data_IF_616029332925
#
_entry.id   IF_616029332925
#
_cell.length_a   1.000
_cell.length_b   1.000
_cell.length_c   1.000
_cell.angle_alpha   90.00
_cell.angle_beta   90.00
_cell.angle_gamma   90.00
#
_symmetry.space_group_name_H-M   'P 1'
#
loop_
_entity.id
_entity.type
_entity.pdbx_description
1 polymer ?
#
# COMPACT_ATOMS: atom_id res chain seq x y z
N UNK A 1 15.99 10.68 3.52
CA UNK A 1 14.50 9.89 4.59
C UNK A 1 15.09 10.24 5.82
N UNK A 2 16.28 9.52 6.33
CA UNK A 2 17.00 9.36 7.31
C UNK A 2 16.33 10.58 8.73
N UNK A 3 17.26 11.86 7.74
CA UNK A 3 16.70 13.25 8.69
C UNK A 3 14.93 13.40 8.71
N UNK A 4 14.38 12.46 8.32
CA UNK A 4 13.05 12.79 8.33
C UNK A 4 12.29 11.52 9.42
N UNK A 5 13.04 11.03 9.92
CA UNK A 5 13.00 9.79 11.41
C UNK A 5 11.71 10.04 12.44
N UNK A 6 12.38 11.38 12.51
CA UNK A 6 10.92 11.86 13.66
C UNK A 6 9.71 12.52 12.91
N UNK A 7 9.28 12.23 12.10
CA UNK A 7 8.21 12.92 11.64
C UNK A 7 7.54 11.30 10.88
N UNK A 8 8.09 10.64 11.04
CA UNK A 8 6.94 9.53 10.36
C UNK A 8 7.33 8.36 11.38
N UNK A 9 7.76 8.42 12.93
CA UNK A 9 8.29 7.59 13.53
C UNK A 9 8.73 6.12 13.14
N UNK A 10 9.71 5.99 12.41
CA UNK A 10 10.97 5.27 11.89
C UNK A 10 11.43 4.76 12.79
N UNK A 11 12.28 3.61 13.15
CA UNK A 11 12.65 3.39 13.90
C UNK A 11 14.44 3.50 13.83
N UNK A 12 14.95 3.39 14.78
CA UNK A 12 16.66 3.51 14.87
C UNK A 12 17.48 3.36 12.95
N UNK A 13 18.11 4.29 12.78
CA UNK A 13 18.97 3.90 11.60
C UNK A 13 19.53 2.80 11.65
N UNK A 14 20.22 2.36 13.05
CA UNK A 14 20.76 1.25 13.61
C UNK A 14 20.55 -0.37 13.43
N UNK A 15 18.62 -0.36 13.21
CA UNK A 15 17.98 -1.50 12.67
C UNK A 15 18.13 -1.67 10.89
N UNK A 16 18.60 -0.68 10.30
CA UNK A 16 18.18 -0.71 9.25
C UNK A 16 19.36 -1.95 8.27
N UNK A 17 19.05 -2.31 7.04
CA UNK A 17 19.95 -3.44 6.42
C UNK A 17 21.31 -2.22 6.21
N UNK A 18 22.70 -2.79 6.26
CA UNK A 18 23.75 -2.35 6.25
C UNK A 18 24.17 -0.85 5.08
N UNK A 19 23.40 -1.48 4.16
CA UNK A 19 23.83 -0.63 2.83
C UNK A 19 22.99 1.10 3.01
N UNK A 20 22.04 0.84 3.60
CA UNK A 20 20.94 2.19 4.48
C UNK A 20 21.39 2.86 5.88
N UNK A 21 22.73 2.52 6.42
CA UNK A 21 22.77 2.87 7.39
C UNK A 21 23.72 3.62 7.64
N UNK A 22 24.77 4.08 5.93
CA UNK A 22 25.36 4.71 5.86
C UNK A 22 24.81 6.16 4.76
N UNK A 23 23.28 6.88 5.08
CA UNK A 23 22.68 7.36 3.51
C UNK A 23 23.49 8.49 2.75
N UNK A 24 24.65 8.88 3.35
CA UNK A 24 25.60 9.61 2.72
C UNK A 24 26.46 9.34 1.23
N UNK A 25 26.42 7.83 1.34
CA UNK A 25 26.47 6.88 0.45
C UNK A 25 26.00 6.33 -0.67
N UNK A 26 24.74 6.84 -0.43
CA UNK A 26 23.65 6.65 -1.78
C UNK A 26 23.12 7.81 -2.41
N UNK A 27 24.04 7.93 -3.82
CA UNK A 27 23.97 9.11 -4.43
C UNK A 27 22.85 8.90 -5.49
N UNK A 28 22.20 7.43 -5.76
CA UNK A 28 21.16 7.40 -6.93
C UNK A 28 21.35 5.82 -6.69
N UNK A 29 19.67 5.82 -7.73
CA UNK A 29 19.24 4.71 -7.73
C UNK A 29 18.87 3.97 -9.28
N UNK A 30 19.84 3.03 -9.41
CA UNK A 30 19.13 2.27 -10.84
C UNK A 30 17.84 1.22 -10.79
N UNK A 31 16.81 1.42 -11.19
CA UNK A 31 15.94 0.87 -11.49
C UNK A 31 15.92 -0.44 -12.91
N UNK A 32 16.38 -1.46 -12.71
CA UNK A 32 16.09 -2.64 -13.69
C UNK A 32 15.06 -3.12 -13.40
N UNK A 33 14.02 -3.45 -14.38
CA UNK A 33 12.68 -4.45 -14.44
C UNK A 33 12.74 -5.06 -15.58
N UNK A 34 12.03 -6.41 -15.54
CA UNK A 34 11.99 -7.41 -16.66
C UNK A 34 11.01 -8.22 -16.11
N UNK A 35 10.36 -8.81 -16.90
CA UNK A 35 9.51 -10.27 -16.98
C UNK A 35 10.61 -11.51 -16.83
N UNK A 36 11.61 -11.69 -16.64
CA UNK A 36 12.36 -12.91 -16.89
C UNK A 36 13.74 -12.31 -16.06
N UNK A 37 14.09 -13.25 -14.55
CA UNK A 37 15.30 -13.03 -13.95
C UNK A 37 16.11 -13.24 -14.40
N UNK A 38 17.05 -14.18 -15.53
CA UNK A 38 17.63 -13.97 -16.31
C UNK A 38 18.26 -12.50 -16.44
N UNK A 39 17.13 -11.90 -17.54
CA UNK A 39 17.34 -10.25 -18.30
C UNK A 39 17.83 -9.63 -17.40
N UNK A 40 16.96 -9.60 -15.94
CA UNK A 40 16.99 -8.68 -15.09
C UNK A 40 18.34 -8.86 -14.36
N UNK A 41 19.15 -10.27 -14.35
CA UNK A 41 20.44 -10.56 -13.75
C UNK A 41 21.63 -9.87 -14.39
N UNK A 42 21.62 -10.37 -15.86
CA UNK A 42 22.39 -10.08 -17.26
C UNK A 42 22.51 -8.38 -17.37
N UNK A 43 21.52 -7.56 -17.13
CA UNK A 43 21.39 -6.14 -16.88
C UNK A 43 21.92 -5.10 -16.15
N UNK A 44 21.83 -6.06 -14.66
CA UNK A 44 22.47 -5.50 -13.47
C UNK A 44 23.71 -5.66 -13.57
N UNK A 45 24.37 -6.69 -13.85
CA UNK A 45 25.85 -7.08 -14.12
C UNK A 45 26.53 -6.27 -15.54
N UNK A 46 25.76 -6.39 -16.22
CA UNK A 46 26.07 -5.16 -17.17
C UNK A 46 26.23 -3.63 -16.88
N UNK A 47 25.40 -2.98 -15.97
CA UNK A 47 25.22 -2.02 -15.41
C UNK A 47 26.45 -1.40 -14.71
N UNK A 48 27.04 -2.41 -13.33
CA UNK A 48 27.42 -2.49 -12.29
C UNK A 48 28.66 -2.41 -12.69
N UNK A 49 29.33 -3.09 -13.94
CA UNK A 49 30.71 -3.24 -15.04
C UNK A 49 30.68 -1.86 -15.44
N UNK A 50 29.51 -1.48 -15.98
CA UNK A 50 29.53 -0.09 -16.80
C UNK A 50 29.83 1.28 -15.78
N UNK A 51 29.43 1.11 -14.62
CA UNK A 51 29.59 2.09 -13.70
C UNK A 51 30.69 2.36 -12.83
N UNK A 52 31.35 1.14 -12.47
CA UNK A 52 33.22 1.09 -12.25
C UNK A 52 33.82 1.38 -12.53
N UNK A 53 33.71 1.83 -14.13
CA UNK A 53 34.63 2.38 -14.92
C UNK A 53 34.62 4.10 -14.90
N UNK A 54 33.69 4.33 -14.27
CA UNK A 54 33.10 5.72 -14.16
C UNK A 54 33.25 5.91 -12.18
N UNK A 55 34.09 4.74 -11.71
CA UNK A 55 34.77 5.27 -10.04
C UNK A 55 32.98 4.93 -9.28
N UNK A 56 31.97 4.95 -10.27
CA UNK A 56 30.73 4.87 -9.21
C UNK A 56 30.79 3.54 -8.92
N UNK A 57 30.28 3.32 -7.01
CA UNK A 57 30.19 1.24 -6.57
C UNK A 57 29.28 1.88 -6.26
N UNK A 58 28.73 0.55 -6.39
CA UNK A 58 27.24 -0.60 -5.93
C UNK A 58 27.01 -0.45 -4.28
N UNK A 59 26.44 0.46 -3.68
CA UNK A 59 26.53 0.06 -2.00
C UNK A 59 25.45 -0.62 -1.49
N UNK A 60 24.16 -1.21 -2.38
CA UNK A 60 23.24 -2.15 -2.17
C UNK A 60 22.63 -2.76 -3.13
N UNK A 61 21.68 -3.74 -3.23
CA UNK A 61 21.18 -4.75 -4.01
C UNK A 61 19.91 -4.96 -3.22
N UNK A 62 18.56 -4.63 -3.90
CA UNK A 62 17.66 -5.10 -3.55
C UNK A 62 16.90 -5.75 -4.83
N UNK A 63 16.53 -7.24 -4.44
CA UNK A 63 15.82 -7.76 -5.88
C UNK A 63 14.47 -8.10 -5.42
N UNK A 64 13.82 -7.82 -6.21
CA UNK A 64 12.23 -8.07 -6.62
C UNK A 64 11.69 -9.17 -7.11
N UNK A 65 10.43 -9.82 -6.59
CA UNK A 65 9.69 -10.96 -7.25
C UNK A 65 8.56 -10.52 -7.28
N UNK A 66 7.72 -11.04 -8.25
CA UNK A 66 6.25 -10.54 -8.40
C UNK A 66 5.51 -12.24 -8.17
N UNK A 67 4.89 -12.11 -7.14
CA UNK A 67 3.19 -13.15 -7.04
C UNK A 67 2.51 -13.25 -7.66
N UNK A 68 1.52 -13.25 -8.01
CA UNK A 68 0.41 -13.71 -8.10
C UNK A 68 -0.70 -15.07 -7.80
N UNK A 69 -1.53 -14.48 -7.34
CA UNK A 69 -3.01 -15.35 -6.99
C UNK A 69 -3.27 -16.31 -8.05
N UNK A 70 -4.36 -17.25 -8.03
CA UNK A 70 -5.31 -17.60 -9.02
C UNK A 70 -5.71 -17.04 -10.12
N UNK A 71 -6.42 -16.08 -10.11
CA UNK A 71 -6.66 -15.22 -11.13
C UNK A 71 -5.72 -14.77 -11.82
N UNK A 72 -4.46 -14.55 -11.33
CA UNK A 72 -3.35 -13.73 -12.17
C UNK A 72 -3.15 -12.60 -11.43
N UNK A 73 -3.43 -11.94 -10.47
CA UNK A 73 -3.11 -10.71 -9.86
C UNK A 73 -2.19 -10.77 -8.90
N UNK A 74 -1.79 -9.42 -8.78
CA UNK A 74 -0.62 -9.14 -8.10
C UNK A 74 -0.63 -8.97 -6.94
N UNK A 75 -0.14 -10.23 -5.75
CA UNK A 75 -0.14 -9.90 -4.07
C UNK A 75 0.75 -9.70 -3.55
N UNK A 76 1.07 -9.34 -2.38
CA UNK A 76 2.22 -9.34 -1.69
C UNK A 76 2.36 -10.48 -0.41
N UNK A 77 2.97 -10.62 0.66
CA UNK A 77 3.37 -11.64 1.31
C UNK A 77 2.17 -12.13 2.57
N UNK A 78 1.40 -10.92 2.75
CA UNK A 78 0.15 -11.47 3.51
C UNK A 78 -0.70 -12.01 2.41
N UNK A 79 -1.04 -12.28 1.94
CA UNK A 79 -1.76 -12.65 0.13
C UNK A 79 -2.85 -11.62 -0.04
N UNK A 80 -3.13 -10.35 0.34
CA UNK A 80 -3.40 -9.70 -0.28
C UNK A 80 -3.31 -9.27 -1.84
N UNK A 81 -4.27 -9.14 -2.68
CA UNK A 81 -4.05 -8.50 -4.00
C UNK A 81 -3.83 -6.90 -3.61
N UNK A 82 -2.92 -6.25 -4.32
CA UNK A 82 -2.06 -4.77 -4.19
C UNK A 82 -2.09 -4.42 -5.86
N UNK A 83 -1.78 -3.39 -5.75
CA UNK A 83 -1.68 -2.34 -7.02
C UNK A 83 -2.73 -1.88 -7.37
N UNK A 84 -4.04 -2.64 -7.01
CA UNK A 84 -5.39 -1.61 -7.77
C UNK A 84 -6.14 -0.25 -7.31
N UNK A 85 -5.61 0.09 -6.36
CA UNK A 85 -6.00 1.54 -6.21
C UNK A 85 -4.52 2.62 -6.31
N UNK A 86 -4.74 2.82 -7.72
CA UNK A 86 -3.39 3.85 -8.28
C UNK A 86 -4.57 5.39 -9.11
N UNK A 87 -3.80 6.45 -8.55
CA UNK A 87 -4.25 7.83 -9.18
C UNK A 87 -3.48 7.38 -10.71
N UNK A 88 -4.53 7.66 -11.68
CA UNK A 88 -4.48 7.84 -13.09
C UNK A 88 -4.37 8.99 -13.43
N UNK A 89 -3.17 9.31 -14.68
CA UNK A 89 -2.94 10.83 -15.12
C UNK A 89 -3.17 10.42 -16.93
N UNK A 90 -3.49 9.01 -17.34
CA UNK A 90 -3.77 8.92 -18.73
C UNK A 90 -4.97 8.46 -19.17
N UNK A 91 -5.23 9.40 -19.85
CA UNK A 91 -6.85 8.76 -20.33
C UNK A 91 -7.06 7.80 -20.69
N UNK A 92 -6.34 6.78 -21.42
CA UNK A 92 -6.12 5.67 -21.98
C UNK A 92 -6.71 4.69 -20.55
N UNK A 93 -5.50 4.79 -19.55
CA UNK A 93 -6.18 4.41 -18.38
C UNK A 93 -7.24 4.53 -17.52
N UNK A 94 -8.01 5.48 -17.36
CA UNK A 94 -8.87 5.64 -16.85
C UNK A 94 -9.73 5.09 -17.50
N UNK A 95 -9.92 5.32 -19.07
CA UNK A 95 -10.99 3.97 -19.53
C UNK A 95 -11.24 3.12 -19.56
N UNK A 96 -10.01 2.45 -19.32
CA UNK A 96 -9.83 0.56 -18.89
C UNK A 96 -10.21 0.30 -17.47
N UNK A 97 -9.76 1.33 -16.63
CA UNK A 97 -10.53 0.96 -15.38
C UNK A 97 -12.19 1.35 -15.04
N UNK A 98 -12.63 2.37 -15.58
CA UNK A 98 -13.66 2.41 -16.03
C UNK A 98 -14.62 1.08 -16.49
N UNK A 99 -14.22 0.30 -17.60
CA UNK A 99 -14.61 -0.49 -18.28
C UNK A 99 -14.37 -1.87 -17.16
N UNK A 100 -13.07 -1.83 -16.15
CA UNK A 100 -12.97 -3.29 -15.34
C UNK A 100 -14.00 -2.95 -13.97
N UNK A 101 -14.68 -1.76 -13.61
CA UNK A 101 -15.30 -1.43 -12.58
C UNK A 101 -16.69 -1.84 -13.36
N UNK A 102 -16.88 -1.50 -14.57
CA UNK A 102 -18.42 -1.46 -15.31
C UNK A 102 -18.89 -0.16 -14.69
N UNK A 103 -18.00 1.15 -15.11
CA UNK A 103 -18.77 2.36 -14.77
C UNK A 103 -19.55 2.68 -15.69
N UNK A 104 -20.43 2.94 -15.67
CA UNK A 104 -20.95 3.90 -16.94
C UNK A 104 -20.97 5.19 -17.18
N UNK A 105 -20.73 5.11 -18.68
CA UNK A 105 -20.36 6.93 -19.23
C UNK A 105 -21.38 8.00 -19.22
N UNK A 106 -21.20 8.90 -19.24
CA UNK A 106 -21.87 10.10 -19.00
C UNK A 106 -22.60 10.55 -20.54
N UNK A 107 -23.73 11.43 -20.12
CA UNK A 107 -24.07 12.14 -21.34
C UNK A 107 -22.79 13.54 -21.24
N UNK A 108 -22.42 13.66 -22.51
CA UNK A 108 -21.08 14.64 -22.88
C UNK A 108 -19.58 14.55 -22.01
N UNK A 109 -19.37 13.14 -21.95
CA UNK A 109 -18.19 12.09 -22.09
C UNK A 109 -18.66 12.28 -20.86
N UNK A 110 -16.57 11.30 -20.71
CA UNK A 110 -16.54 10.70 -19.15
C UNK A 110 -17.20 9.75 -18.53
N UNK A 111 -17.13 9.35 -17.64
CA UNK A 111 -18.02 8.11 -16.60
C UNK A 111 -18.79 8.22 -15.24
N UNK A 112 -19.28 7.83 -14.66
CA UNK A 112 -20.11 7.82 -13.30
C UNK A 112 -19.35 7.28 -12.43
N UNK A 113 -18.47 7.78 -12.30
CA UNK A 113 -17.60 7.29 -10.93
C UNK A 113 -18.38 8.02 -9.66
N UNK A 114 -17.81 7.01 -8.74
CA UNK A 114 -18.05 7.16 -6.87
C UNK A 114 -16.36 7.10 -7.05
N UNK A 115 -15.57 7.30 -7.84
CA UNK A 115 -14.39 7.46 -6.98
C UNK A 115 -13.62 7.81 -7.80
N UNK A 116 -13.64 8.75 -8.29
CA UNK A 116 -12.78 9.23 -9.88
C UNK A 116 -11.13 8.77 -9.28
N UNK A 117 -10.66 8.27 -10.26
CA UNK A 117 -9.44 7.41 -10.68
C UNK A 117 -8.51 8.36 -11.34
N UNK A 118 -8.83 9.47 -11.93
CA UNK A 118 -8.35 10.49 -12.58
C UNK A 118 -8.20 11.57 -12.02
N UNK A 119 -6.33 11.48 -12.22
CA UNK A 119 -5.44 12.60 -11.46
C UNK A 119 -4.78 13.49 -12.09
N UNK A 120 -4.76 14.50 -11.65
CA UNK A 120 -4.10 15.16 -12.74
C UNK A 120 -2.09 14.98 -13.06
N UNK A 121 -1.61 15.09 -13.38
CA UNK A 121 0.02 14.89 -14.26
C UNK A 121 0.93 16.10 -12.98
N UNK A 122 -0.06 16.72 -12.53
CA UNK A 122 1.23 17.68 -11.18
C UNK A 122 1.16 17.45 -9.93
N UNK A 123 0.21 15.92 -9.85
CA UNK A 123 0.27 15.03 -8.98
C UNK A 123 1.51 14.11 -8.57
N UNK A 124 1.97 13.75 -9.68
CA UNK A 124 3.01 13.02 -10.12
C UNK A 124 5.01 13.35 -10.73
N UNK A 125 4.30 14.64 -11.30
CA UNK A 125 5.43 15.54 -11.87
C UNK A 125 5.41 16.63 -11.27
N UNK A 126 6.98 17.02 -11.32
CA UNK A 126 7.44 18.22 -11.24
C UNK A 126 8.45 18.71 -12.19
N UNK A 127 8.68 20.05 -12.20
CA UNK A 127 9.35 20.53 -13.24
C UNK A 127 10.79 19.92 -12.94
N UNK A 128 12.12 19.19 -13.88
CA UNK A 128 13.05 19.18 -13.73
C UNK A 128 14.23 20.13 -13.88
N UNK A 129 14.80 20.44 -12.89
CA UNK A 129 15.55 22.02 -13.10
C UNK A 129 17.34 21.10 -13.84
N UNK A 130 17.42 19.77 -13.64
CA UNK A 130 18.11 19.67 -14.98
C UNK A 130 17.83 19.14 -16.04
N UNK A 131 16.70 19.35 -16.48
CA UNK A 131 15.83 19.63 -17.97
C UNK A 131 16.22 20.15 -19.02
N UNK A 132 16.25 20.13 -20.32
CA UNK A 132 16.68 20.64 -21.69
C UNK A 132 15.63 21.89 -21.85
N UNK A 133 14.51 21.75 -21.22
CA UNK A 133 13.46 22.28 -21.68
C UNK A 133 12.56 22.83 -20.65
N UNK A 134 12.43 23.79 -20.03
CA UNK A 134 11.35 24.50 -19.77
C UNK A 134 9.97 24.56 -19.66
N UNK A 135 9.11 23.70 -18.99
CA UNK A 135 7.67 23.64 -18.94
C UNK A 135 7.66 22.32 -19.54
N UNK A 136 8.34 21.57 -20.23
CA UNK A 136 8.29 20.39 -21.01
C UNK A 136 9.29 18.73 -20.11
N UNK A 137 10.31 19.52 -19.73
CA UNK A 137 11.09 18.60 -19.19
C UNK A 137 10.63 18.08 -17.56
N UNK A 138 10.00 16.99 -17.19
CA UNK A 138 9.96 17.08 -15.98
C UNK A 138 10.37 15.59 -15.58
N UNK A 139 10.75 15.68 -14.19
CA UNK A 139 10.85 14.93 -12.99
C UNK A 139 9.87 13.79 -11.91
N UNK A 140 10.01 13.20 -11.57
CA UNK A 140 9.19 13.17 -10.00
C UNK A 140 9.86 12.36 -9.23
N UNK A 141 9.67 13.04 -7.37
CA UNK A 141 10.09 12.31 -6.66
C UNK A 141 9.42 11.08 -6.37
N UNK A 142 10.80 10.21 -6.11
CA UNK A 142 10.93 8.87 -5.66
C UNK A 142 11.33 8.33 -4.17
N UNK A 143 10.02 7.57 -3.28
CA UNK A 143 9.98 7.40 -2.18
C UNK A 143 10.81 5.76 -2.17
N UNK A 144 11.57 5.05 -2.13
CA UNK A 144 11.99 3.84 -2.16
C UNK A 144 12.00 3.56 -0.02
N UNK A 145 11.47 2.63 0.36
CA UNK A 145 11.42 1.81 1.64
C UNK A 145 11.38 0.42 0.89
N UNK A 146 12.23 -0.22 2.06
CA UNK A 146 12.64 -1.72 2.40
C UNK A 146 11.81 -2.07 3.47
N UNK A 147 10.14 -2.63 3.21
CA UNK A 147 9.59 -3.08 4.57
C UNK A 147 9.44 -4.62 4.46
N UNK A 148 9.85 -5.11 5.66
CA UNK A 148 10.21 -6.64 5.86
C UNK A 148 8.52 -7.17 6.45
N UNK A 149 8.26 -8.14 6.31
CA UNK A 149 6.54 -8.26 6.76
C UNK A 149 7.23 -9.84 7.54
N UNK A 150 6.62 -9.52 8.65
CA UNK A 150 5.90 -10.75 9.32
C UNK A 150 4.85 -11.44 8.98
N UNK A 151 4.93 -12.13 8.64
CA UNK A 151 3.94 -13.21 7.89
C UNK A 151 3.29 -13.97 8.37
N UNK A 152 3.55 -14.38 9.84
CA UNK A 152 3.37 -15.50 10.82
C UNK A 152 2.69 -14.44 11.51
N UNK A 153 3.06 -13.60 12.38
CA UNK A 153 2.32 -12.76 13.49
C UNK A 153 1.47 -11.74 12.50
N UNK A 154 1.73 -12.03 11.60
CA UNK A 154 0.40 -10.88 10.70
C UNK A 154 -0.81 -12.10 10.55
N UNK A 155 -0.82 -12.99 10.25
CA UNK A 155 -1.77 -14.11 10.21
C UNK A 155 -2.41 -14.25 11.62
N UNK A 156 -1.40 -15.09 12.45
CA UNK A 156 -1.93 -15.61 13.60
C UNK A 156 -2.77 -14.18 14.56
N UNK A 157 -2.69 -12.98 13.64
CA UNK A 157 -3.12 -11.88 14.39
C UNK A 157 -4.69 -11.55 13.68
N UNK A 158 -4.90 -11.79 12.73
CA UNK A 158 -5.77 -12.04 11.62
C UNK A 158 -6.45 -12.72 11.68
N UNK A 159 -6.33 -14.09 11.80
CA UNK A 159 -7.48 -14.87 11.23
C UNK A 159 -7.25 -16.28 11.41
N UNK A 160 -6.33 -16.73 12.13
CA UNK A 160 -5.94 -18.10 12.50
C UNK A 160 -6.18 -18.76 13.51
N UNK A 161 -6.32 -19.89 13.85
CA UNK A 161 -6.72 -20.95 14.36
C UNK A 161 -6.13 -20.63 16.48
N UNK A 162 -4.98 -19.68 16.15
CA UNK A 162 -4.32 -18.89 17.27
C UNK A 162 -5.52 -18.52 18.51
N UNK A 163 -5.94 -18.57 19.56
CA UNK A 163 -6.78 -18.05 20.88
C UNK A 163 -6.06 -16.39 20.74
N UNK A 164 -7.39 -15.83 20.95
CA UNK A 164 -6.69 -14.10 20.92
C UNK A 164 -6.52 -13.40 19.56
N UNK A 165 -6.63 -13.83 18.61
CA UNK A 165 -6.69 -13.19 17.15
C UNK A 165 -7.83 -12.28 16.83
N UNK A 166 -8.00 -11.71 15.90
CA UNK A 166 -9.00 -10.53 15.66
C UNK A 166 -10.59 -11.49 15.48
N UNK A 167 -10.44 -12.14 14.56
CA UNK A 167 -11.44 -13.09 14.41
C UNK A 167 -12.04 -13.90 15.91
N UNK A 168 -11.03 -14.15 16.52
CA UNK A 168 -11.93 -15.05 17.85
C UNK A 168 -12.09 -14.05 19.09
N UNK A 169 -11.28 -12.87 18.94
CA UNK A 169 -11.99 -11.49 19.84
C UNK A 169 -13.61 -11.16 19.51
N UNK A 170 -13.63 -11.19 18.03
CA UNK A 170 -15.17 -10.55 17.64
C UNK A 170 -15.63 -11.70 17.65
N UNK A 171 -15.82 -13.11 18.05
CA UNK A 171 -16.63 -14.52 17.97
C UNK A 171 -16.78 -14.52 16.27
N UNK A 172 -15.94 -13.97 15.09
CA UNK A 172 -16.54 -15.08 14.15
C UNK A 172 -15.90 -16.74 13.85
N UNK A 173 -17.14 -17.22 13.45
CA UNK A 173 -17.43 -18.42 13.50
C UNK A 173 -16.24 -19.69 12.86
N UNK A 174 -15.69 -20.99 13.61
CA UNK A 174 -14.74 -21.31 13.33
C UNK A 174 -14.27 -22.53 12.34
N UNK A 175 -13.42 -23.16 12.06
CA UNK A 175 -13.55 -23.99 10.79
C UNK A 175 -14.35 -25.69 10.84
N UNK A 176 -15.62 -25.60 9.97
CA UNK A 176 -16.38 -26.59 10.06
C UNK A 176 -17.84 -26.10 9.89
N UNK A 177 -17.61 -24.70 10.64
CA UNK A 177 -18.75 -23.93 10.66
C UNK A 177 -19.43 -23.52 8.72
N UNK A 178 -20.41 -24.12 8.07
CA UNK A 178 -20.84 -23.34 6.72
C UNK A 178 -20.35 -22.04 6.25
N UNK A 179 -20.21 -21.05 7.25
CA UNK A 179 -19.60 -19.77 7.33
C UNK A 179 -17.90 -19.27 7.64
N UNK A 180 -17.10 -20.82 6.91
CA UNK A 180 -15.39 -20.20 7.84
C UNK A 180 -14.91 -19.48 7.12
N UNK A 181 -15.38 -19.16 5.77
CA UNK A 181 -15.39 -18.07 5.18
C UNK A 181 -15.17 -16.40 5.77
N UNK A 182 -16.24 -16.56 6.79
CA UNK A 182 -16.04 -15.26 7.87
C UNK A 182 -15.12 -14.87 8.67
N UNK A 183 -14.29 -15.56 8.85
CA UNK A 183 -12.75 -15.25 9.53
C UNK A 183 -12.05 -14.22 8.59
N UNK A 184 -11.73 -14.45 7.02
CA UNK A 184 -11.25 -13.76 6.20
C UNK A 184 -12.01 -12.12 6.58
N UNK A 185 -12.93 -12.38 7.49
CA UNK A 185 -13.60 -10.62 7.48
C UNK A 185 -12.84 -9.76 8.28
N UNK A 186 -11.79 -10.62 9.70
CA UNK A 186 -11.14 -10.06 10.09
C UNK A 186 -9.92 -9.38 9.48
N UNK A 187 -9.16 -10.34 8.35
CA UNK A 187 -8.45 -9.32 7.96
C UNK A 187 -8.87 -8.40 6.53
N UNK A 188 -9.83 -8.83 6.25
CA UNK A 188 -10.50 -7.48 5.53
C UNK A 188 -10.92 -6.14 6.28
N UNK A 189 -11.07 -6.33 7.76
CA UNK A 189 -11.41 -5.08 8.61
C UNK A 189 -9.74 -4.64 8.57
N UNK A 190 -8.56 -5.28 8.64
CA UNK A 190 -8.05 -4.80 8.69
C UNK A 190 -6.96 -4.21 7.70
N UNK A 191 -6.77 -5.01 6.16
CA UNK A 191 -6.57 -3.92 4.88
C UNK A 191 -7.63 -3.14 4.33
N UNK A 192 -9.02 -3.56 4.78
CA UNK A 192 -9.97 -3.15 4.19
C UNK A 192 -10.30 -3.49 2.64
N UNK A 193 -10.20 -4.68 2.02
CA UNK A 193 -9.68 -5.46 1.45
C UNK A 193 -10.16 -7.11 1.80
N UNK A 194 -10.58 -8.39 1.08
CA UNK A 194 -10.56 -9.43 1.19
C UNK A 194 -9.50 -9.67 0.67
N UNK A 195 -8.70 -10.91 0.54
CA UNK A 195 -7.30 -11.27 0.21
C UNK A 195 -7.18 -11.03 -1.34
N UNK A 196 -8.41 -11.45 -2.18
CA UNK A 196 -9.09 -11.98 -3.38
C UNK A 196 -9.33 -10.26 -4.00
N UNK A 197 -8.86 -9.38 -3.11
CA UNK A 197 -9.51 -8.05 -3.64
C UNK A 197 -10.49 -6.80 -3.40
N UNK A 198 -11.48 -8.02 -3.05
CA UNK A 198 -13.07 -7.44 -3.01
C UNK A 198 -13.07 -6.87 -2.01
N UNK A 199 -13.38 -5.20 -2.07
CA UNK A 199 -13.10 -4.19 -1.27
C UNK A 199 -14.17 -4.43 0.16
N UNK A 200 -13.48 -4.25 1.25
CA UNK A 200 -14.10 -3.88 2.43
C UNK A 200 -15.19 -3.12 2.72
N UNK A 201 -15.71 -2.66 1.83
CA UNK A 201 -16.61 -1.28 1.32
C UNK A 201 -18.11 -1.10 1.46
N UNK A 202 -19.12 -0.71 1.81
CA UNK A 202 -20.37 -0.57 1.17
C UNK A 202 -20.53 -0.19 0.04
N UNK A 203 -21.23 -0.96 -0.96
CA UNK A 203 -22.15 -2.24 -0.80
C UNK A 203 -21.61 -2.95 -1.38
N UNK A 204 -20.20 -3.35 -1.48
CA UNK A 204 -19.47 -4.39 -2.01
C UNK A 204 -19.31 -5.36 -0.56
N UNK A 205 -19.35 -4.89 0.58
CA UNK A 205 -19.18 -5.92 2.03
C UNK A 205 -20.54 -6.88 1.88
N UNK A 206 -20.40 -8.24 1.62
CA UNK A 206 -21.32 -9.17 1.68
C UNK A 206 -22.24 -9.55 2.66
N UNK A 207 -23.24 -9.43 3.01
CA UNK A 207 -23.69 -9.93 3.97
C UNK A 207 -23.69 -10.92 4.99
N UNK A 208 -24.09 -10.91 5.98
CA UNK A 208 -23.63 -12.51 6.34
C UNK A 208 -24.24 -13.55 5.88
N UNK A 209 -23.15 -14.51 5.32
CA UNK A 209 -23.57 -15.88 4.60
C UNK A 209 -23.99 -15.56 3.57
N UNK A 210 -23.46 -14.28 2.68
CA UNK A 210 -23.33 -13.91 1.41
C UNK A 210 -22.25 -14.43 0.44
N UNK A 211 -22.28 -14.87 -1.05
CA UNK A 211 -21.31 -14.91 -1.06
C UNK A 211 -20.18 -13.41 -1.61
N UNK A 212 -18.85 -13.53 -2.04
CA UNK A 212 -18.24 -12.55 -2.12
C UNK A 212 -18.88 -11.18 -3.69
N UNK A 213 -18.84 -10.06 -2.86
CA UNK A 213 -19.00 -8.79 -4.14
C UNK A 213 -17.96 -9.38 -4.99
N UNK A 214 -17.90 -8.49 -6.27
CA UNK A 214 -17.37 -8.05 -7.16
C UNK A 214 -16.24 -8.12 -6.85
N UNK A 215 -14.86 -9.18 -7.48
CA UNK A 215 -13.41 -9.19 -7.10
C UNK A 215 -12.68 -7.86 -7.17
N UNK A 216 -11.40 -7.09 -6.83
CA UNK A 216 -10.87 -5.85 -7.83
C UNK A 216 -11.45 -4.44 -7.89
N UNK A 217 -12.80 -4.40 -7.48
CA UNK A 217 -13.73 -2.89 -7.80
C UNK A 217 -12.96 -2.20 -6.59
N UNK A 218 -13.11 -0.91 -7.88
CA UNK A 218 -12.11 -0.11 -6.86
C UNK A 218 -13.10 1.65 -6.88
N UNK A 219 -14.42 1.41 -7.93
CA UNK A 219 -15.53 2.70 -7.92
C UNK A 219 -16.12 2.56 -6.76
N UNK A 220 -15.50 3.00 -5.63
CA UNK A 220 -16.44 3.21 -4.46
C UNK A 220 -15.61 4.24 -2.96
N UNK A 221 -16.42 4.44 -2.55
CA UNK A 221 -15.93 5.31 -1.31
C UNK A 221 -16.73 5.14 -0.30
N UNK A 222 -16.32 5.78 0.82
CA UNK A 222 -16.97 5.13 2.38
C UNK A 222 -17.91 5.91 2.99
N UNK A 223 -18.35 6.81 2.13
CA UNK A 223 -19.81 7.54 2.44
C UNK A 223 -21.47 6.67 2.60
N UNK A 224 -21.25 5.38 2.30
CA UNK A 224 -22.05 4.11 2.96
C UNK A 224 -21.82 3.61 3.93
N UNK A 225 -20.79 3.86 5.18
CA UNK A 225 -20.23 3.38 6.15
C UNK A 225 -19.65 4.45 7.07
N UNK A 226 -20.78 5.44 7.57
CA UNK A 226 -20.01 6.83 8.00
C UNK A 226 -19.85 6.56 9.62
N UNK A 227 -20.11 5.64 10.18
CA UNK A 227 -19.43 5.22 11.87
C UNK A 227 -18.16 4.57 11.51
N UNK A 228 -17.51 3.87 10.36
CA UNK A 228 -16.46 2.75 10.16
C UNK A 228 -16.62 1.46 10.87
N UNK A 229 -18.16 1.18 10.94
CA UNK A 229 -18.62 -0.31 11.62
C UNK A 229 -18.63 -1.20 10.90
N UNK A 230 -18.32 -1.25 9.24
CA UNK A 230 -18.21 -1.92 8.39
C UNK A 230 -16.66 -2.25 8.21
N UNK A 231 -16.61 -1.09 7.30
CA UNK A 231 -14.90 -0.69 7.00
C UNK A 231 -14.31 -0.26 8.03
N UNK A 232 -13.25 -0.24 8.97
CA UNK A 232 -12.80 0.57 10.51
C UNK A 232 -12.01 1.57 9.72
N UNK A 233 -12.34 2.69 10.36
CA UNK A 233 -11.49 4.15 9.90
C UNK A 233 -9.99 3.68 9.53
N UNK A 234 -9.46 2.84 11.15
CA UNK A 234 -8.21 1.90 11.08
C UNK A 234 -7.96 1.52 9.78
N UNK A 235 -8.50 1.01 8.80
CA UNK A 235 -8.25 -0.24 7.47
C UNK A 235 -6.99 0.46 7.13
N UNK A 236 -6.08 -0.13 6.42
CA UNK A 236 -4.72 0.27 5.59
C UNK A 236 -5.40 0.66 4.46
N UNK A 237 -5.95 0.46 3.64
CA UNK A 237 -6.84 1.56 2.42
C UNK A 237 -7.72 2.56 2.74
N UNK A 238 -7.90 2.96 4.49
CA UNK A 238 -9.06 3.86 4.32
C UNK A 238 -8.32 4.72 5.33
N UNK A 239 -7.32 4.24 5.83
CA UNK A 239 -6.33 5.60 6.26
C UNK A 239 -5.40 5.96 5.08
N UNK A 240 -5.46 5.12 4.46
CA UNK A 240 -4.08 5.70 3.31
C UNK A 240 -4.41 6.11 1.83
N UNK A 241 -6.00 6.35 1.59
CA UNK A 241 -6.52 7.41 1.07
C UNK A 241 -8.06 7.12 1.39
N UNK A 242 -8.65 8.16 2.05
CA UNK A 242 -9.81 8.23 3.21
C UNK A 242 -11.09 8.52 2.34
N UNK A 243 -11.19 8.51 0.75
CA UNK A 243 -12.37 9.26 -0.22
C UNK A 243 -13.51 9.73 0.51
N UNK A 244 -12.71 10.89 1.18
CA UNK A 244 -14.19 11.56 1.47
C UNK A 244 -14.43 11.79 3.12
N UNK A 245 -13.81 10.58 3.80
CA UNK A 245 -13.68 10.87 5.27
C UNK A 245 -12.64 12.53 5.79
N UNK A 246 -12.02 12.60 5.26
CA UNK A 246 -11.61 14.17 6.13
C UNK A 246 -12.61 15.53 5.60
N UNK A 247 -13.47 15.02 4.67
CA UNK A 247 -14.35 16.28 5.36
C UNK A 247 -14.85 16.84 6.18
N UNK A 248 -15.48 15.70 7.22
CA UNK A 248 -15.78 15.33 8.54
C UNK A 248 -14.70 16.27 9.35
N UNK A 249 -13.26 16.34 8.53
CA UNK A 249 -12.65 17.09 9.78
C UNK A 249 -12.91 18.73 8.77
N UNK A 250 -13.36 19.26 7.94
CA UNK A 250 -13.74 20.25 7.49
C UNK A 250 -12.39 20.40 6.31
N UNK A 251 -11.80 19.46 5.72
CA UNK A 251 -10.71 19.33 4.42
C UNK A 251 -11.74 19.26 3.30
N UNK A 252 -11.57 20.38 1.87
CA UNK A 252 -12.07 19.84 0.80
C UNK A 252 -11.54 18.30 -0.01
N UNK A 253 -12.21 18.05 -0.91
CA UNK A 253 -12.18 16.54 -1.56
C UNK A 253 -10.66 16.71 -2.57
N UNK A 254 -10.95 17.72 -2.78
CA UNK A 254 -9.68 18.22 -3.92
C UNK A 254 -8.22 18.44 -2.76
N UNK A 255 -8.21 18.69 -1.14
CA UNK A 255 -7.01 18.96 -0.60
C UNK A 255 -6.84 17.25 -0.35
N UNK A 256 -7.64 16.54 0.15
CA UNK A 256 -7.13 15.11 0.34
C UNK A 256 -6.53 14.65 -0.61
N UNK A 257 -7.36 14.86 -1.94
CA UNK A 257 -6.78 14.02 -3.06
C UNK A 257 -5.59 14.19 -3.61
N UNK A 258 -4.72 15.69 -3.46
CA UNK A 258 -3.84 15.80 -3.30
C UNK A 258 -2.42 14.99 -2.12
N UNK A 259 -2.79 14.34 -1.27
CA UNK A 259 -1.79 13.73 -0.63
C UNK A 259 -1.60 12.34 -0.91
N UNK A 260 -2.60 12.03 -2.34
CA UNK A 260 -2.34 10.47 -3.24
C UNK A 260 -0.99 10.33 -4.03
N UNK A 261 -0.98 9.69 -4.34
CA UNK A 261 0.30 8.94 -4.76
C UNK A 261 0.31 8.08 -5.50
N UNK A 262 1.65 7.38 -6.52
CA UNK A 262 1.24 6.60 -7.42
C UNK A 262 2.27 5.66 -6.90
N UNK A 263 1.79 4.30 -6.42
CA UNK A 263 2.78 3.09 -6.17
C UNK A 263 3.31 2.33 -7.32
N UNK A 264 4.76 1.80 -7.17
CA UNK A 264 5.12 0.82 -8.03
C UNK A 264 6.20 -0.14 -7.09
N UNK A 265 5.53 -0.43 -5.95
CA UNK A 265 6.50 -1.64 -5.34
C UNK A 265 6.38 -2.89 -5.81
N UNK A 266 6.74 -3.58 -5.24
CA UNK A 266 7.25 -5.20 -5.57
C UNK A 266 7.73 -5.92 -4.39
N UNK A 267 7.15 -7.26 -3.89
CA UNK A 267 7.62 -8.02 -3.14
C UNK A 267 8.93 -8.40 -3.35
N UNK A 268 9.89 -8.65 -2.08
CA UNK A 268 11.12 -9.13 -2.50
C UNK A 268 10.90 -10.83 -1.62
N UNK A 269 12.16 -11.17 -1.38
CA UNK A 269 12.27 -13.04 -0.60
C UNK A 269 11.50 -13.65 -1.11
N UNK A 270 11.77 -15.16 -1.45
CA UNK A 270 10.78 -16.23 -1.99
C UNK A 270 10.09 -16.49 -0.77
N UNK A 271 8.61 -17.16 -1.35
CA UNK A 271 7.92 -18.36 -0.42
C UNK A 271 7.59 -19.24 -1.29
N UNK A 272 7.04 -20.27 -0.45
CA UNK A 272 6.63 -21.32 -1.18
C UNK A 272 5.31 -21.43 -1.50
N UNK A 273 4.86 -21.37 -2.91
CA UNK A 273 3.94 -21.30 -3.19
C UNK A 273 3.17 -22.45 -3.81
N UNK A 274 2.49 -22.91 -3.59
CA UNK A 274 1.63 -24.24 -4.09
C UNK A 274 1.21 -23.90 -6.11
N UNK A 275 1.86 -24.46 -7.02
CA UNK A 275 2.10 -24.38 -8.58
C UNK A 275 0.65 -24.42 -8.84
N UNK A 276 -0.34 -24.91 -8.16
CA UNK A 276 -1.99 -25.19 -8.56
C UNK A 276 -2.28 -24.16 -8.30
N UNK A 277 -2.95 -23.86 -6.95
CA UNK A 277 -4.00 -23.30 -6.48
C UNK A 277 -3.07 -21.62 -5.94
N UNK A 278 -1.79 -21.64 -6.31
CA UNK A 278 -0.83 -20.18 -5.80
C UNK A 278 -1.16 -19.76 -4.64
N UNK A 279 -1.69 -20.63 -3.70
CA UNK A 279 -1.89 -20.26 -2.12
C UNK A 279 -0.35 -20.20 -1.60
N UNK A 280 -0.03 -19.28 -0.79
CA UNK A 280 1.23 -19.30 -0.16
C UNK A 280 0.99 -20.74 0.85
N UNK A 281 2.07 -21.91 1.00
CA UNK A 281 2.65 -22.88 2.23
C UNK A 281 3.25 -22.63 3.47
N UNK A 282 3.92 -21.40 3.48
CA UNK A 282 4.59 -21.29 4.68
C UNK A 282 4.15 -19.58 5.13
N UNK A 283 4.67 -19.43 6.00
CA UNK A 283 4.70 -18.23 6.78
C UNK A 283 5.99 -17.81 7.36
N UNK A 284 6.82 -17.05 7.09
CA UNK A 284 8.07 -16.72 7.36
C UNK A 284 7.92 -15.68 8.33
N UNK A 285 8.46 -15.49 9.43
CA UNK A 285 8.97 -14.08 10.17
C UNK A 285 9.95 -13.25 10.40
N UNK A 286 10.29 -13.17 8.48
CA UNK A 286 11.23 -12.45 8.35
C UNK A 286 12.22 -12.83 6.89
N UNK A 287 12.87 -11.89 6.39
CA UNK A 287 13.69 -12.31 5.19
C UNK A 287 12.14 -11.91 4.08
N UNK A 288 11.50 -12.02 4.02
CA UNK A 288 10.12 -11.49 2.93
C UNK A 288 9.94 -10.10 3.17
N UNK A 289 9.30 -9.10 2.18
CA UNK A 289 8.45 -7.92 2.35
C UNK A 289 8.21 -7.29 1.04
N UNK A 290 8.35 -6.36 1.34
CA UNK A 290 7.54 -5.14 0.00
C UNK A 290 8.73 -4.08 -0.23
N UNK A 291 9.63 -4.35 -1.00
CA UNK A 291 10.14 -2.80 -2.05
C UNK A 291 9.04 -2.16 -2.10
N UNK A 292 8.81 -0.87 -1.36
CA UNK A 292 7.82 0.05 -1.53
C UNK A 292 8.31 1.14 -2.37
N UNK A 293 7.86 1.37 -3.23
CA UNK A 293 8.41 2.68 -4.54
C UNK A 293 6.83 3.24 -4.65
N UNK A 294 7.11 4.58 -4.30
CA UNK A 294 5.90 5.78 -5.01
C UNK A 294 6.87 6.92 -6.18
N UNK A 295 6.03 7.24 -6.62
CA UNK A 295 6.59 8.49 -7.20
C UNK A 295 5.24 9.65 -6.98
N UNK A 296 5.71 10.89 -6.83
CA UNK A 296 5.01 12.02 -6.43
C UNK A 296 5.41 13.05 -7.01
N UNK A 297 4.71 14.22 -6.80
CA UNK A 297 5.59 15.97 -7.01
C UNK A 297 6.09 16.39 -5.92
N UNK A 298 5.74 16.21 -4.72
CA UNK A 298 6.08 16.47 -3.36
C UNK A 298 5.96 15.34 -2.03
N UNK A 299 7.12 15.11 -1.38
CA UNK A 299 7.32 13.74 -1.07
C UNK A 299 6.52 14.45 0.57
N UNK A 300 6.96 15.67 1.11
CA UNK A 300 6.27 16.42 2.58
C UNK A 300 4.66 16.12 2.33
N UNK A 301 4.29 16.66 1.10
CA UNK A 301 2.62 17.03 1.20
C UNK A 301 1.90 15.40 0.66
N UNK A 302 2.98 14.68 0.15
CA UNK A 302 1.99 13.20 -0.20
C UNK A 302 2.52 11.96 0.63
N UNK A 303 3.80 11.56 0.42
CA UNK A 303 3.88 10.18 1.23
C UNK A 303 4.54 10.88 3.31
N UNK A 304 4.80 11.87 3.37
CA UNK A 304 5.05 11.97 4.72
C UNK A 304 4.07 12.41 5.52
N UNK A 305 3.01 13.51 4.26
CA UNK A 305 1.55 13.30 5.19
C UNK A 305 0.63 12.47 5.21
N UNK A 306 0.65 11.49 4.60
CA UNK A 306 -0.44 9.78 4.39
C UNK A 306 0.58 9.66 5.85
N UNK A 307 1.62 9.33 5.67
CA UNK A 307 2.18 8.13 6.53
C UNK A 307 1.67 9.04 8.21
N UNK A 308 2.52 10.37 8.45
CA UNK A 308 2.83 10.85 9.38
C UNK A 308 0.99 11.50 10.02
N UNK A 309 -0.09 12.24 9.42
CA UNK A 309 -1.33 12.71 9.41
C UNK A 309 -2.21 11.85 9.23
N UNK A 310 -2.37 10.36 8.86
CA UNK A 310 -3.41 9.52 8.93
C UNK A 310 -2.82 8.54 9.07
N UNK A 311 -1.96 7.80 8.55
CA UNK A 311 -1.44 6.32 8.47
C UNK A 311 -0.97 6.47 9.89
N UNK A 312 -0.32 7.22 10.80
CA UNK A 312 0.09 6.98 11.68
C UNK A 312 -0.74 7.47 13.07
N UNK A 313 -1.86 8.36 12.78
CA UNK A 313 -2.27 9.12 13.65
C UNK A 313 -3.46 8.28 13.88
N UNK A 314 -3.60 8.16 15.30
CA UNK A 314 -4.79 7.13 16.45
C UNK A 314 -6.04 7.94 16.13
N UNK A 315 -6.00 9.22 16.18
CA UNK A 315 -7.55 10.13 16.29
C UNK A 315 -7.57 10.60 14.40
N UNK A 316 -6.91 10.21 13.32
CA UNK A 316 -7.36 10.50 12.00
C UNK A 316 -8.43 10.32 11.91
N UNK A 317 -9.61 10.97 11.27
CA UNK A 317 -11.09 10.88 11.33
C UNK A 317 -11.76 10.89 12.24
N UNK A 318 -11.43 9.88 13.57
CA UNK A 318 -11.88 9.44 14.94
C UNK A 318 -11.05 9.60 15.37
N UNK A 319 -11.36 10.12 16.95
CA UNK A 319 -10.62 9.87 18.02
C UNK A 319 -10.18 8.40 18.46
N UNK A 320 -10.84 7.61 18.86
CA UNK A 320 -11.28 6.11 18.85
C UNK A 320 -10.87 5.26 17.58
N UNK A 321 -10.58 6.04 16.49
CA UNK A 321 -10.10 5.37 15.70
C UNK A 321 -8.93 3.83 15.45
N UNK A 322 -7.80 4.65 16.26
CA UNK A 322 -6.30 4.05 16.11
C UNK A 322 -5.52 4.09 15.08
N UNK A 323 -4.11 3.54 15.02
CA UNK A 323 -3.29 3.26 14.26
C UNK A 323 -3.96 2.34 13.22
N UNK A 324 -3.63 2.62 11.78
CA UNK A 324 -3.25 1.89 10.34
C UNK A 324 -2.36 0.47 11.54
N UNK A 325 -3.08 -0.56 11.04
CA UNK A 325 -2.56 -1.72 11.94
C UNK A 325 -1.39 -2.90 11.20
N UNK A 326 -1.54 -2.45 9.70
CA UNK A 326 -0.35 -2.55 9.01
C UNK A 326 1.17 -2.30 9.21
N UNK A 327 0.62 -0.49 8.69
CA UNK A 327 2.28 -0.06 8.51
C UNK A 327 2.37 1.44 9.60
N UNK A 328 1.01 1.34 10.52
CA UNK A 328 1.21 2.47 11.73
C UNK A 328 2.16 2.27 12.83
N UNK A 329 2.88 3.36 12.63
CA UNK A 329 3.75 3.61 13.15
C UNK A 329 3.73 4.09 14.70
N UNK A 330 3.90 4.11 16.25
CA UNK A 330 3.40 4.41 17.53
C UNK A 330 2.90 3.64 18.01
N UNK A 331 1.59 3.85 19.23
CA UNK A 331 1.36 3.21 20.44
C UNK A 331 -0.07 3.65 20.08
N UNK A 332 -0.78 2.86 20.17
CA UNK A 332 -2.34 3.07 20.15
C UNK A 332 -2.93 3.68 21.86
N UNK A 333 -3.87 4.75 21.57
CA UNK A 333 -4.42 5.40 23.11
C UNK A 333 -5.32 4.63 23.66
N UNK A 334 -5.98 5.01 24.95
CA UNK A 334 -6.77 4.75 25.24
C UNK A 334 -8.28 4.51 24.57
N UNK A 335 -8.81 3.58 23.99
CA UNK A 335 -10.08 3.29 23.32
C UNK A 335 -9.54 3.02 21.70
N UNK A 336 -8.31 3.15 21.32
CA UNK A 336 -7.83 2.98 20.14
C UNK A 336 -7.73 1.48 19.96
N UNK A 337 -8.11 0.24 20.70
CA UNK A 337 -7.88 -0.76 20.19
C UNK A 337 -9.23 -1.48 20.44
N UNK A 338 -10.66 -0.60 20.23
CA UNK A 338 -11.62 -1.04 20.27
C UNK A 338 -11.91 -1.54 18.85
N UNK A 339 -12.65 -2.58 18.26
CA UNK A 339 -13.25 -3.21 16.59
C UNK A 339 -14.29 -3.04 16.53
N UNK A 340 -14.97 -3.02 15.36
CA UNK A 340 -16.62 -3.24 15.11
C UNK A 340 -16.72 -4.77 14.89
N UNK A 341 -17.70 -5.35 14.96
CA UNK A 341 -18.05 -6.62 14.29
C UNK A 341 -17.66 -7.04 12.96
N UNK A 342 -17.67 -5.22 12.07
CA UNK A 342 -17.97 -5.67 10.35
C UNK A 342 -18.32 -5.94 10.20
N UNK A 343 -20.47 -5.66 10.61
CA UNK A 343 -21.64 -6.12 10.15
C UNK A 343 -22.45 -4.56 10.84
N UNK A 344 -22.11 -3.48 11.36
CA UNK A 344 -22.58 -2.47 12.06
C UNK A 344 -22.64 -2.21 13.21
N UNK A 345 -21.96 -3.41 14.07
CA UNK A 345 -22.30 -3.20 15.66
C UNK A 345 -20.72 -2.47 16.27
N UNK A 346 -20.94 -1.48 16.47
CA UNK A 346 -19.26 -0.79 17.05
C UNK A 346 -19.28 -1.26 18.44
N UNK A 347 -17.32 -1.38 18.56
CA UNK A 347 -16.90 -1.58 19.90
C UNK A 347 -17.45 -3.44 19.88
N UNK A 348 -17.44 -4.36 19.23
CA UNK A 348 -17.39 -5.34 19.43
C UNK A 348 -16.59 -6.29 20.09
N UNK A 349 -15.13 -5.91 19.99
CA UNK A 349 -14.02 -6.75 20.45
C UNK A 349 -12.65 -5.70 20.59
N UNK A 350 -12.11 -5.90 21.25
CA UNK A 350 -10.94 -5.36 21.72
C UNK A 350 -9.34 -6.12 21.48
N UNK A 351 -8.60 -5.41 20.67
CA UNK A 351 -6.97 -5.98 20.34
C UNK A 351 -6.32 -4.98 19.61
N UNK A 352 -4.97 -4.71 20.50
CA UNK A 352 -3.92 -3.89 20.02
C UNK A 352 -3.06 -5.02 19.20
N UNK A 353 -3.65 -4.71 17.78
CA UNK A 353 -3.14 -5.38 16.69
C UNK A 353 -1.35 -5.21 16.12
N UNK A 354 -0.70 -5.43 16.51
CA UNK A 354 0.79 -5.31 16.81
C UNK A 354 1.37 -5.35 15.26
N UNK A 355 2.35 -3.78 15.23
CA UNK A 355 3.47 -3.74 14.20
C UNK A 355 3.49 -5.12 13.48
N UNK A 356 3.38 -5.56 12.37
CA UNK A 356 3.90 -6.76 11.29
C UNK A 356 5.17 -6.61 10.20
N UNK A 357 4.99 -5.59 10.09
CA UNK A 357 6.26 -4.32 8.79
C UNK A 357 7.07 -3.33 9.49
N UNK A 358 7.88 -4.22 9.27
CA UNK A 358 9.81 -3.41 9.61
C UNK A 358 10.51 -2.65 8.89
N UNK A 359 10.67 -1.24 8.67
CA UNK A 359 11.24 -0.83 7.77
C UNK A 359 12.91 -0.99 8.36
N UNK A 360 13.33 -2.02 7.08
CA UNK A 360 14.86 -2.13 6.89
C UNK A 360 15.78 -1.28 6.09
N UNK A 361 15.42 -0.02 5.88
CA UNK A 361 16.03 1.08 5.31
C UNK A 361 14.89 1.72 4.12
N UNK A 362 15.64 2.43 3.52
CA UNK A 362 15.25 3.20 2.36
C UNK A 362 15.86 5.13 2.26
N UNK A 363 15.42 5.36 1.20
CA UNK A 363 16.21 7.19 0.46
C UNK A 363 14.67 7.36 -0.08
N UNK A 364 14.99 9.29 -0.21
CA UNK A 364 14.18 9.55 -1.55
C UNK A 364 15.45 9.90 -2.61
N UNK A 365 14.77 9.66 -3.92
CA UNK A 365 15.60 10.39 -4.74
C UNK A 365 14.44 10.95 -5.78
N UNK A 366 14.95 11.72 -6.99
CA UNK A 366 14.48 12.27 -7.71
C UNK A 366 14.91 11.07 -9.27
N UNK A 367 13.61 10.96 -9.40
CA UNK A 367 13.36 10.17 -11.00
C UNK A 367 13.41 11.82 -12.15
N UNK A 368 14.84 11.63 -12.48
CA UNK A 368 14.78 12.98 -13.88
C UNK A 368 14.25 12.98 -15.12
N UNK A 369 13.84 13.20 -15.73
CA UNK A 369 13.83 13.58 -17.34
C UNK A 369 14.56 12.89 -18.08
N UNK A 370 14.16 12.22 -18.85
CA UNK A 370 15.08 11.75 -20.02
C UNK A 370 16.16 13.09 -20.85
N UNK A 371 15.14 14.11 -20.85
CA UNK A 371 16.03 15.00 -21.56
C UNK A 371 17.62 15.52 -20.26
N UNK A 372 17.15 15.12 -19.30
CA UNK A 372 18.55 16.14 -18.39
C UNK A 372 19.19 14.45 -18.60
N UNK A 373 19.11 13.21 -18.47
CA UNK A 373 19.87 11.67 -18.77
C UNK A 373 20.56 11.98 -20.38
N UNK A 374 20.42 13.03 -21.12
CA UNK A 374 20.76 12.98 -22.49
C UNK A 374 21.78 14.33 -22.39
N UNK A 375 21.59 15.43 -21.69
CA UNK A 375 22.47 16.39 -21.18
C UNK A 375 23.67 16.17 -20.37
N UNK A 376 23.79 15.21 -19.80
CA UNK A 376 24.98 14.83 -19.05
C UNK A 376 26.55 14.54 -19.71
#
# INVERSE_FOLDING_TARGET
MTARRARLDDPDPATFDDCFQEPSRIHGMLLIAADDDDVVKEEAERWETLLSFGGIKVVGREIGFAYLNADGEGIEHFGYMDGRSQPLMLTQDVVADAHKDGVPPKPGGGFDWIWDPQFKLDQALTPDPGGAHEGVSCGSYFVFRKLEQDVRRFKDQESETSPGSLADVLGLPVPGDPLEDERERAGAMVVGRYEDGTPFAAPHVPAKGSPPAAKAINNFDFSGDPQGALCPFRAHIRKSNPRGDSLRLGATLDEERSHIMARRGITYGLRDQDPATKAFRDRPSGGVGLLFMAHMADIASQFEFTQAAWVNNGGFVDPSAGLDPVIGQGVNGPGQTDWPDGYGAPNAGQMDFALCVHLKGGEYFFAPSKSFLTTL
#
